data_IF_856859346997
#
_entry.id   IF_856859346997
#
_cell.length_a   1.000
_cell.length_b   1.000
_cell.length_c   1.000
_cell.angle_alpha   90.00
_cell.angle_beta   90.00
_cell.angle_gamma   90.00
#
_symmetry.space_group_name_H-M   'P 1'
#
loop_
_entity.id
_entity.type
_entity.pdbx_description
1 polymer ?
2 non-polymer ?
3 non-polymer ?
4 non-polymer ?
5 non-polymer ?
6 water ?
#
# COMPACT_ATOMS: atom_id res chain seq x y z
N UNK A 2 -1.55 -7.03 29.89
CA UNK A 2 -1.92 -6.59 28.55
C UNK A 2 -0.69 -6.57 27.65
N UNK A 3 -0.74 -7.37 26.59
CA UNK A 3 0.41 -7.60 25.71
C UNK A 3 0.36 -6.70 24.47
N UNK A 4 1.52 -6.14 24.11
CA UNK A 4 1.61 -5.21 22.98
C UNK A 4 2.43 -5.76 21.82
N UNK A 5 1.92 -5.54 20.61
CA UNK A 5 2.70 -5.78 19.39
C UNK A 5 2.94 -4.44 18.69
N UNK A 6 4.20 -4.10 18.49
CA UNK A 6 4.59 -2.86 17.83
C UNK A 6 5.12 -3.15 16.44
N UNK A 7 4.45 -2.58 15.43
CA UNK A 7 4.85 -2.73 14.04
C UNK A 7 5.37 -1.39 13.50
N UNK A 8 6.67 -1.31 13.27
CA UNK A 8 7.30 -0.09 12.77
C UNK A 8 7.48 -0.14 11.26
N UNK A 9 6.94 0.86 10.56
CA UNK A 9 6.87 0.83 9.10
C UNK A 9 7.80 1.83 8.40
N UNK A 10 8.41 2.75 9.16
CA UNK A 10 9.33 3.71 8.55
C UNK A 10 10.68 3.07 8.24
N UNK A 11 11.20 3.29 7.01
CA UNK A 11 12.57 2.83 6.70
C UNK A 11 13.65 3.59 7.46
N UNK A 12 13.29 4.74 8.02
CA UNK A 12 14.25 5.54 8.77
C UNK A 12 14.35 5.05 10.21
N UNK A 13 15.51 5.25 10.82
CA UNK A 13 15.75 4.79 12.18
C UNK A 13 15.61 5.89 13.20
N UNK A 14 16.74 6.44 13.64
CA UNK A 14 16.77 7.49 14.65
C UNK A 14 15.98 8.72 14.18
N UNK A 15 15.96 8.94 12.88
CA UNK A 15 15.35 10.13 12.30
C UNK A 15 13.86 9.94 11.97
N UNK A 16 13.36 8.72 12.14
CA UNK A 16 11.94 8.47 11.93
C UNK A 16 11.12 9.10 13.05
N UNK A 17 10.24 10.03 12.69
CA UNK A 17 9.40 10.69 13.68
C UNK A 17 8.26 9.79 14.14
N UNK A 18 7.72 8.98 13.22
CA UNK A 18 6.64 8.08 13.58
C UNK A 18 7.14 6.99 14.52
N UNK A 19 8.36 6.51 14.26
CA UNK A 19 9.01 5.52 15.11
C UNK A 19 9.30 6.13 16.49
N UNK A 20 9.83 7.35 16.48
CA UNK A 20 10.18 8.04 17.72
C UNK A 20 8.96 8.23 18.61
N UNK A 21 7.88 8.73 18.01
CA UNK A 21 6.66 9.00 18.75
C UNK A 21 6.05 7.71 19.28
N UNK A 22 6.14 6.64 18.50
CA UNK A 22 5.61 5.36 18.93
C UNK A 22 6.42 4.81 20.11
N UNK A 23 7.73 5.05 20.09
CA UNK A 23 8.60 4.58 21.17
C UNK A 23 8.38 5.40 22.45
N UNK A 24 7.96 6.66 22.30
CA UNK A 24 7.58 7.47 23.45
C UNK A 24 6.41 6.80 24.16
N UNK A 25 5.44 6.34 23.38
CA UNK A 25 4.27 5.66 23.93
C UNK A 25 4.66 4.35 24.61
N UNK A 26 5.48 3.56 23.94
CA UNK A 26 5.88 2.25 24.46
C UNK A 26 6.68 2.38 25.76
N UNK A 27 7.55 3.37 25.82
CA UNK A 27 8.34 3.61 27.02
C UNK A 27 7.44 4.07 28.17
N UNK A 28 6.54 5.01 27.88
CA UNK A 28 5.61 5.51 28.88
C UNK A 28 4.73 4.37 29.38
N UNK A 29 4.28 3.52 28.46
CA UNK A 29 3.48 2.37 28.81
C UNK A 29 4.28 1.42 29.70
N UNK A 30 5.54 1.22 29.35
CA UNK A 30 6.43 0.34 30.11
C UNK A 30 6.59 0.82 31.55
N UNK A 31 6.66 2.14 31.72
CA UNK A 31 6.80 2.73 33.05
C UNK A 31 5.58 2.43 33.93
N UNK A 32 4.40 2.38 33.30
CA UNK A 32 3.15 2.17 34.02
C UNK A 32 2.80 0.69 34.13
N UNK A 33 3.47 -0.15 33.33
CA UNK A 33 3.20 -1.58 33.32
C UNK A 33 4.50 -2.38 33.19
N UNK A 34 5.24 -2.53 34.29
CA UNK A 34 6.57 -3.15 34.24
C UNK A 34 6.55 -4.61 33.79
N UNK A 35 5.42 -5.29 34.03
CA UNK A 35 5.29 -6.70 33.69
C UNK A 35 4.80 -6.92 32.26
N UNK A 36 4.30 -5.87 31.62
CA UNK A 36 3.75 -5.96 30.28
C UNK A 36 4.79 -6.44 29.28
N UNK A 37 4.38 -7.35 28.38
CA UNK A 37 5.25 -7.84 27.33
C UNK A 37 5.10 -7.01 26.07
N UNK A 38 6.23 -6.61 25.50
CA UNK A 38 6.24 -5.80 24.28
C UNK A 38 7.06 -6.52 23.20
N UNK A 39 6.41 -6.80 22.08
CA UNK A 39 7.06 -7.42 20.94
C UNK A 39 7.09 -6.45 19.76
N UNK A 40 8.23 -6.39 19.08
CA UNK A 40 8.41 -5.49 17.95
C UNK A 40 8.59 -6.26 16.65
N UNK A 41 7.85 -5.84 15.62
CA UNK A 41 7.95 -6.43 14.29
C UNK A 41 8.31 -5.35 13.27
N UNK A 42 9.52 -5.43 12.75
CA UNK A 42 10.02 -4.40 11.84
C UNK A 42 9.60 -4.71 10.42
N UNK A 43 8.89 -3.78 9.81
CA UNK A 43 8.51 -3.89 8.41
C UNK A 43 9.01 -2.73 7.56
N UNK A 44 9.71 -1.79 8.17
CA UNK A 44 10.26 -0.66 7.44
C UNK A 44 11.71 -0.81 7.06
N UNK A 45 12.52 -1.25 8.02
CA UNK A 45 13.95 -1.42 7.79
C UNK A 45 14.25 -2.84 7.34
N UNK A 46 13.19 -3.65 7.24
CA UNK A 46 13.30 -5.03 6.80
C UNK A 46 12.38 -5.24 5.59
N UNK A 47 12.90 -5.81 4.49
CA UNK A 47 12.06 -6.01 3.31
C UNK A 47 11.13 -7.21 3.46
N UNK A 48 9.91 -6.97 3.91
CA UNK A 48 8.94 -8.04 4.10
C UNK A 48 8.51 -8.58 2.74
N UNK A 49 8.54 -9.92 2.56
CA UNK A 49 8.16 -10.48 1.26
C UNK A 49 6.72 -10.16 0.85
N UNK A 50 6.51 -9.98 -0.45
CA UNK A 50 5.19 -9.69 -0.98
C UNK A 50 4.40 -10.97 -1.19
N UNK A 51 3.08 -10.82 -1.28
CA UNK A 51 2.21 -11.94 -1.61
C UNK A 51 2.55 -12.47 -2.99
N UNK A 52 2.81 -13.77 -3.08
CA UNK A 52 3.09 -14.43 -4.35
C UNK A 52 1.92 -15.30 -4.76
N UNK A 53 1.98 -15.86 -5.96
CA UNK A 53 0.93 -16.75 -6.44
C UNK A 53 0.86 -18.01 -5.57
N UNK A 54 2.02 -18.46 -5.10
CA UNK A 54 2.10 -19.64 -4.24
C UNK A 54 1.40 -19.38 -2.91
N UNK A 55 1.56 -18.17 -2.38
CA UNK A 55 0.88 -17.76 -1.15
C UNK A 55 -0.63 -17.82 -1.34
N UNK A 56 -1.11 -17.30 -2.47
CA UNK A 56 -2.53 -17.30 -2.79
C UNK A 56 -3.05 -18.74 -2.89
N UNK A 57 -2.30 -19.59 -3.55
CA UNK A 57 -2.70 -20.98 -3.73
C UNK A 57 -2.79 -21.71 -2.38
N UNK A 58 -1.88 -21.37 -1.48
CA UNK A 58 -1.83 -22.02 -0.17
C UNK A 58 -2.91 -21.48 0.76
N UNK A 59 -2.97 -20.15 0.87
CA UNK A 59 -3.88 -19.51 1.82
C UNK A 59 -5.35 -19.80 1.51
N UNK A 60 -5.65 -20.04 0.24
CA UNK A 60 -7.03 -20.27 -0.20
C UNK A 60 -7.27 -21.73 -0.60
N UNK A 61 -6.38 -22.62 -0.16
CA UNK A 61 -6.52 -24.05 -0.43
C UNK A 61 -7.84 -24.56 0.15
N UNK A 62 -8.63 -25.29 -0.66
CA UNK A 62 -9.94 -25.74 -0.18
C UNK A 62 -9.85 -26.72 1.00
N UNK A 63 -8.84 -27.59 0.98
CA UNK A 63 -8.57 -28.48 2.11
C UNK A 63 -7.24 -28.10 2.76
N UNK A 64 -7.25 -27.11 3.66
CA UNK A 64 -6.00 -26.58 4.24
C UNK A 64 -5.18 -27.64 4.99
N UNK A 65 -5.83 -28.68 5.48
CA UNK A 65 -5.14 -29.76 6.17
C UNK A 65 -4.24 -30.57 5.23
N UNK A 66 -4.55 -30.50 3.94
CA UNK A 66 -3.85 -31.31 2.94
C UNK A 66 -2.73 -30.56 2.24
N UNK A 67 -2.37 -29.39 2.77
CA UNK A 67 -1.27 -28.61 2.20
C UNK A 67 0.05 -29.38 2.28
N UNK A 68 0.78 -29.41 1.17
CA UNK A 68 2.09 -30.03 1.16
C UNK A 68 3.04 -29.24 2.05
N UNK A 69 4.19 -29.82 2.36
CA UNK A 69 5.20 -29.14 3.19
C UNK A 69 5.69 -27.87 2.50
N UNK A 70 5.70 -27.88 1.18
CA UNK A 70 6.08 -26.71 0.40
C UNK A 70 5.07 -25.59 0.60
N UNK A 71 3.80 -25.93 0.60
CA UNK A 71 2.74 -24.95 0.79
C UNK A 71 2.81 -24.34 2.20
N UNK A 72 3.08 -25.19 3.18
CA UNK A 72 3.20 -24.72 4.56
C UNK A 72 4.39 -23.78 4.72
N UNK A 73 5.46 -24.04 3.96
CA UNK A 73 6.62 -23.17 3.95
C UNK A 73 6.24 -21.80 3.39
N UNK A 74 5.40 -21.79 2.36
CA UNK A 74 4.94 -20.55 1.75
C UNK A 74 4.12 -19.70 2.74
N UNK A 75 3.60 -20.35 3.77
CA UNK A 75 2.74 -19.69 4.76
C UNK A 75 3.40 -19.55 6.13
N UNK A 76 4.64 -20.03 6.25
CA UNK A 76 5.32 -20.06 7.55
C UNK A 76 5.47 -18.66 8.13
N UNK A 77 5.83 -17.70 7.29
CA UNK A 77 6.00 -16.32 7.76
C UNK A 77 4.66 -15.74 8.17
N UNK A 78 3.64 -15.95 7.32
CA UNK A 78 2.30 -15.48 7.62
C UNK A 78 1.82 -16.02 8.97
N UNK A 79 2.01 -17.32 9.19
CA UNK A 79 1.62 -17.95 10.44
C UNK A 79 2.32 -17.31 11.64
N UNK A 80 3.59 -16.94 11.45
CA UNK A 80 4.33 -16.26 12.51
C UNK A 80 3.79 -14.87 12.76
N UNK A 81 3.53 -14.13 11.68
CA UNK A 81 3.01 -12.77 11.78
C UNK A 81 1.63 -12.70 12.41
N UNK A 82 0.77 -13.63 12.00
CA UNK A 82 -0.58 -13.72 12.55
C UNK A 82 -0.51 -14.06 14.04
N UNK A 83 0.40 -14.96 14.40
CA UNK A 83 0.52 -15.41 15.77
C UNK A 83 0.90 -14.29 16.70
N UNK A 84 1.80 -13.42 16.24
CA UNK A 84 2.20 -12.26 17.02
C UNK A 84 0.98 -11.38 17.32
N UNK A 85 0.05 -11.36 16.37
CA UNK A 85 -1.15 -10.53 16.48
C UNK A 85 -2.15 -11.16 17.46
N UNK A 86 -2.29 -12.47 17.38
CA UNK A 86 -3.17 -13.20 18.30
C UNK A 86 -2.67 -13.07 19.74
N UNK A 87 -1.35 -13.05 19.91
CA UNK A 87 -0.75 -12.96 21.23
C UNK A 87 -0.90 -11.57 21.84
N UNK A 88 -1.26 -10.59 21.03
CA UNK A 88 -1.33 -9.20 21.49
C UNK A 88 -2.74 -8.80 21.90
N UNK A 89 -2.82 -7.84 22.82
CA UNK A 89 -4.08 -7.21 23.18
C UNK A 89 -4.16 -5.83 22.53
N UNK A 90 -3.00 -5.21 22.36
CA UNK A 90 -2.90 -3.89 21.75
C UNK A 90 -1.90 -3.90 20.59
N UNK A 91 -2.33 -3.39 19.45
CA UNK A 91 -1.48 -3.26 18.27
C UNK A 91 -1.07 -1.82 18.08
N UNK A 92 0.24 -1.58 17.99
CA UNK A 92 0.77 -0.25 17.71
C UNK A 92 1.46 -0.25 16.35
N UNK A 93 0.89 0.49 15.41
CA UNK A 93 1.50 0.67 14.09
C UNK A 93 2.05 2.08 13.99
N UNK A 94 3.35 2.19 13.70
CA UNK A 94 3.97 3.48 13.40
C UNK A 94 4.25 3.52 11.91
N UNK A 95 3.79 4.56 11.23
CA UNK A 95 3.96 4.63 9.79
C UNK A 95 4.00 6.05 9.24
N UNK A 96 4.92 6.31 8.30
CA UNK A 96 4.83 7.57 7.56
C UNK A 96 3.67 7.57 6.57
N UNK A 97 3.39 8.73 5.98
CA UNK A 97 2.58 8.79 4.78
C UNK A 97 3.52 8.84 3.58
N UNK A 98 3.51 7.79 2.77
CA UNK A 98 4.27 7.77 1.52
C UNK A 98 3.29 7.84 0.35
N UNK A 99 3.38 8.93 -0.40
CA UNK A 99 2.55 9.15 -1.57
C UNK A 99 1.09 8.85 -1.29
N UNK A 100 0.59 9.47 -0.23
CA UNK A 100 -0.82 9.45 0.14
C UNK A 100 -1.29 8.07 0.61
N UNK A 101 -0.34 7.18 0.85
CA UNK A 101 -0.63 5.88 1.45
C UNK A 101 0.48 5.52 2.41
N UNK A 102 0.67 4.23 2.67
CA UNK A 102 1.73 3.76 3.56
C UNK A 102 2.89 3.19 2.76
N UNK A 103 4.07 3.02 3.40
CA UNK A 103 5.17 2.36 2.69
C UNK A 103 4.81 0.95 2.28
N UNK A 104 5.38 0.47 1.17
CA UNK A 104 5.01 -0.81 0.61
C UNK A 104 5.22 -1.96 1.58
N UNK A 105 6.19 -1.81 2.49
CA UNK A 105 6.47 -2.82 3.48
C UNK A 105 5.31 -3.07 4.44
N UNK A 106 4.60 -2.00 4.79
CA UNK A 106 3.46 -2.12 5.69
C UNK A 106 2.28 -2.76 4.96
N UNK A 107 2.12 -2.42 3.68
CA UNK A 107 1.11 -3.05 2.85
C UNK A 107 1.37 -4.55 2.77
N UNK A 108 2.64 -4.92 2.67
CA UNK A 108 3.03 -6.32 2.62
C UNK A 108 2.67 -7.04 3.92
N UNK A 109 2.85 -6.35 5.04
CA UNK A 109 2.52 -6.93 6.35
C UNK A 109 1.03 -7.22 6.43
N UNK A 110 0.21 -6.25 6.01
CA UNK A 110 -1.23 -6.43 5.98
C UNK A 110 -1.60 -7.62 5.11
N UNK A 111 -0.98 -7.72 3.94
CA UNK A 111 -1.31 -8.78 3.00
C UNK A 111 -0.91 -10.16 3.53
N UNK A 112 -0.05 -10.21 4.54
CA UNK A 112 0.36 -11.47 5.14
C UNK A 112 -0.58 -11.93 6.27
N UNK A 113 -1.16 -10.96 6.99
CA UNK A 113 -1.90 -11.28 8.20
C UNK A 113 -3.42 -11.32 8.03
N UNK A 114 -3.91 -10.94 6.84
CA UNK A 114 -5.31 -11.17 6.51
C UNK A 114 -5.43 -12.54 5.86
N UNK A 115 -5.87 -13.51 6.64
CA UNK A 115 -5.83 -14.92 6.26
C UNK A 115 -7.19 -15.60 6.38
N UNK A 116 -7.60 -16.29 5.32
CA UNK A 116 -8.86 -17.02 5.31
C UNK A 116 -8.86 -18.12 6.37
N UNK A 117 -9.89 -18.12 7.20
CA UNK A 117 -10.05 -19.14 8.23
C UNK A 117 -9.15 -18.93 9.44
N UNK A 118 -8.51 -17.77 9.52
CA UNK A 118 -7.61 -17.46 10.62
C UNK A 118 -7.93 -16.10 11.23
N UNK A 119 -7.90 -15.04 10.43
CA UNK A 119 -8.20 -13.69 10.91
C UNK A 119 -9.50 -13.18 10.31
N UNK A 120 -10.02 -13.89 9.32
CA UNK A 120 -11.37 -13.65 8.80
C UNK A 120 -11.90 -14.94 8.20
N UNK A 121 -13.21 -15.01 8.04
CA UNK A 121 -13.85 -16.15 7.39
C UNK A 121 -15.04 -15.67 6.59
N UNK A 122 -15.62 -16.58 5.81
CA UNK A 122 -16.82 -16.26 5.03
C UNK A 122 -17.75 -17.48 4.90
N UNK A 123 -19.03 -17.20 4.67
CA UNK A 123 -20.00 -18.24 4.32
C UNK A 123 -20.78 -17.75 3.13
N UNK A 124 -21.35 -18.67 2.35
CA UNK A 124 -22.08 -18.28 1.15
C UNK A 124 -23.58 -18.28 1.38
N UNK A 125 -24.21 -17.14 1.13
CA UNK A 125 -25.65 -17.01 1.29
C UNK A 125 -26.26 -16.32 0.07
N UNK A 129 -20.77 -13.99 -0.93
CA UNK A 129 -19.96 -14.27 0.24
C UNK A 129 -20.26 -13.28 1.37
N UNK A 130 -20.50 -13.82 2.57
CA UNK A 130 -20.74 -13.01 3.75
C UNK A 130 -19.56 -13.16 4.71
N UNK A 131 -18.69 -12.17 4.74
CA UNK A 131 -17.44 -12.24 5.51
C UNK A 131 -17.62 -12.01 7.01
N UNK A 132 -16.81 -12.71 7.80
CA UNK A 132 -16.79 -12.54 9.26
C UNK A 132 -15.38 -12.35 9.84
N UNK A 133 -15.23 -11.29 10.74
CA UNK A 133 -13.87 -11.22 11.33
C UNK A 133 -13.62 -12.25 12.44
N UNK A 134 -12.37 -12.64 12.65
CA UNK A 134 -12.06 -13.69 13.63
C UNK A 134 -11.17 -13.19 14.77
N UNK A 135 -10.81 -11.90 14.74
CA UNK A 135 -10.10 -11.29 15.85
C UNK A 135 -11.09 -10.55 16.75
N UNK A 136 -10.94 -10.74 18.06
CA UNK A 136 -11.85 -10.12 19.02
C UNK A 136 -11.07 -9.63 20.24
N UNK A 137 -11.58 -8.58 20.87
CA UNK A 137 -11.02 -8.09 22.12
C UNK A 137 -9.66 -7.45 21.97
N UNK A 138 -9.37 -6.92 20.78
CA UNK A 138 -8.11 -6.27 20.52
C UNK A 138 -8.31 -4.81 20.12
N UNK A 139 -7.26 -4.01 20.29
CA UNK A 139 -7.29 -2.59 20.01
C UNK A 139 -6.07 -2.21 19.19
N UNK A 140 -6.15 -1.08 18.50
CA UNK A 140 -5.03 -0.61 17.69
C UNK A 140 -4.77 0.88 17.89
N UNK A 141 -3.49 1.24 17.87
CA UNK A 141 -3.05 2.63 17.92
C UNK A 141 -2.17 2.91 16.71
N UNK A 142 -2.59 3.86 15.88
CA UNK A 142 -1.82 4.24 14.70
C UNK A 142 -1.11 5.58 14.95
N UNK A 143 0.22 5.54 14.96
CA UNK A 143 1.04 6.73 15.09
C UNK A 143 1.63 7.07 13.74
N UNK A 144 1.30 8.25 13.22
CA UNK A 144 1.74 8.61 11.87
C UNK A 144 2.36 10.01 11.78
N UNK A 145 3.26 10.16 10.81
CA UNK A 145 3.92 11.43 10.55
C UNK A 145 3.77 11.81 9.09
N UNK A 146 3.45 13.08 8.85
CA UNK A 146 3.22 13.57 7.49
C UNK A 146 4.04 14.83 7.22
N UNK A 147 4.55 14.94 6.00
CA UNK A 147 5.36 16.09 5.59
C UNK A 147 4.54 17.34 5.44
N UNK A 148 3.37 17.22 4.80
CA UNK A 148 2.50 18.36 4.55
C UNK A 148 1.46 18.56 5.63
N UNK A 149 0.38 19.26 5.30
CA UNK A 149 -0.69 19.55 6.24
C UNK A 149 -2.06 19.20 5.68
N UNK A 150 -3.05 19.09 6.57
CA UNK A 150 -4.45 19.02 6.18
C UNK A 150 -4.96 17.67 5.71
N UNK A 151 -4.30 16.59 6.11
CA UNK A 151 -4.74 15.25 5.74
C UNK A 151 -5.66 14.63 6.79
N UNK A 152 -5.83 15.33 7.92
CA UNK A 152 -6.69 14.86 8.99
C UNK A 152 -8.14 15.29 8.77
N UNK A 153 -9.03 14.84 9.66
CA UNK A 153 -10.46 15.18 9.60
C UNK A 153 -10.71 16.68 9.55
N UNK A 154 -11.45 17.13 8.53
CA UNK A 154 -11.72 18.54 8.35
C UNK A 154 -10.63 19.26 7.58
N UNK A 155 -9.51 18.57 7.36
CA UNK A 155 -8.38 19.14 6.66
C UNK A 155 -8.68 19.39 5.19
N UNK A 156 -7.92 20.31 4.59
CA UNK A 156 -8.10 20.67 3.19
C UNK A 156 -7.80 19.49 2.27
N UNK A 157 -6.88 18.63 2.69
CA UNK A 157 -6.44 17.50 1.87
C UNK A 157 -6.89 16.16 2.45
N UNK A 158 -7.99 16.17 3.16
CA UNK A 158 -8.48 14.95 3.83
C UNK A 158 -8.78 13.83 2.84
N UNK A 159 -9.39 14.18 1.72
CA UNK A 159 -9.82 13.19 0.74
C UNK A 159 -8.63 12.50 0.07
N UNK A 160 -7.46 13.11 0.17
CA UNK A 160 -6.24 12.56 -0.39
C UNK A 160 -5.62 11.48 0.50
N UNK A 161 -6.06 11.40 1.76
CA UNK A 161 -5.40 10.53 2.72
C UNK A 161 -5.93 9.12 2.59
N UNK A 162 -5.07 8.27 2.04
CA UNK A 162 -5.38 6.87 1.83
C UNK A 162 -4.48 6.00 2.69
N UNK A 163 -3.96 6.56 3.78
CA UNK A 163 -3.07 5.82 4.64
C UNK A 163 -3.76 5.31 5.90
N UNK A 164 -3.89 6.16 6.91
CA UNK A 164 -4.51 5.72 8.17
C UNK A 164 -5.97 5.35 7.96
N UNK A 165 -6.68 6.17 7.08
CA UNK A 165 -8.06 5.71 6.84
C UNK A 165 -8.11 4.31 6.24
N UNK A 166 -7.20 4.00 5.33
CA UNK A 166 -7.18 2.68 4.72
C UNK A 166 -6.85 1.60 5.75
N UNK A 167 -5.90 1.90 6.64
CA UNK A 167 -5.54 0.98 7.70
C UNK A 167 -6.73 0.66 8.59
N UNK A 168 -7.55 1.67 8.86
CA UNK A 168 -8.79 1.47 9.62
C UNK A 168 -9.66 0.41 8.98
N UNK A 169 -9.83 0.52 7.67
CA UNK A 169 -10.69 -0.37 6.92
C UNK A 169 -10.17 -1.81 6.92
N UNK A 170 -8.87 -1.95 6.66
CA UNK A 170 -8.25 -3.27 6.60
C UNK A 170 -8.30 -3.95 7.97
N UNK A 171 -7.94 -3.22 9.02
CA UNK A 171 -7.95 -3.75 10.37
C UNK A 171 -9.37 -4.08 10.83
N UNK A 172 -10.32 -3.23 10.46
CA UNK A 172 -11.71 -3.45 10.81
C UNK A 172 -12.25 -4.73 10.21
N UNK A 173 -11.77 -5.06 9.02
CA UNK A 173 -12.23 -6.24 8.29
C UNK A 173 -11.90 -7.53 9.03
N UNK A 174 -10.80 -7.55 9.77
CA UNK A 174 -10.40 -8.75 10.50
C UNK A 174 -10.83 -8.71 11.97
N UNK A 175 -11.42 -7.60 12.39
CA UNK A 175 -12.08 -7.53 13.69
C UNK A 175 -11.58 -6.44 14.64
N UNK A 176 -10.58 -5.68 14.22
CA UNK A 176 -10.05 -4.60 15.06
C UNK A 176 -10.73 -3.29 14.69
N UNK A 177 -11.85 -2.99 15.33
CA UNK A 177 -12.64 -1.81 15.02
C UNK A 177 -12.42 -0.67 16.02
N UNK A 178 -11.81 -0.99 17.16
CA UNK A 178 -11.37 0.03 18.10
C UNK A 178 -9.97 0.50 17.71
N UNK A 179 -9.91 1.65 17.03
CA UNK A 179 -8.66 2.15 16.47
C UNK A 179 -8.50 3.64 16.76
N UNK A 180 -7.36 4.02 17.31
CA UNK A 180 -7.02 5.40 17.60
C UNK A 180 -5.89 5.87 16.69
N UNK A 181 -6.04 7.07 16.14
CA UNK A 181 -5.04 7.66 15.27
C UNK A 181 -4.42 8.91 15.88
N UNK A 182 -3.10 8.88 16.03
CA UNK A 182 -2.33 10.05 16.48
C UNK A 182 -1.42 10.48 15.35
N UNK A 183 -1.61 11.71 14.86
CA UNK A 183 -0.89 12.20 13.70
C UNK A 183 -0.11 13.47 13.97
N UNK A 184 1.08 13.56 13.41
CA UNK A 184 1.87 14.78 13.39
C UNK A 184 2.05 15.23 11.95
N UNK A 185 1.87 16.53 11.69
CA UNK A 185 1.95 17.08 10.34
C UNK A 185 2.97 18.21 10.25
N UNK A 186 3.44 18.46 9.03
CA UNK A 186 4.34 19.57 8.76
C UNK A 186 5.80 19.21 8.91
N UNK A 187 6.12 17.93 8.74
CA UNK A 187 7.49 17.47 8.91
C UNK A 187 8.43 18.05 7.86
N UNK A 188 7.89 18.31 6.68
CA UNK A 188 8.69 18.84 5.58
C UNK A 188 9.26 20.21 5.94
N UNK A 189 8.44 21.03 6.60
CA UNK A 189 8.85 22.37 6.98
C UNK A 189 9.76 22.34 8.20
N UNK A 193 6.24 24.97 14.49
CA UNK A 193 4.95 24.49 14.03
C UNK A 193 4.91 22.96 14.04
N UNK A 194 5.91 22.35 13.42
CA UNK A 194 6.07 20.91 13.46
C UNK A 194 6.43 20.47 14.88
N UNK A 195 7.20 21.32 15.55
CA UNK A 195 7.57 21.07 16.94
C UNK A 195 6.34 21.10 17.83
N UNK A 196 5.38 21.96 17.49
CA UNK A 196 4.12 22.02 18.21
C UNK A 196 3.28 20.78 17.92
N UNK A 197 3.25 20.36 16.67
CA UNK A 197 2.48 19.19 16.26
C UNK A 197 3.04 17.94 16.93
N UNK A 198 4.35 17.84 17.02
CA UNK A 198 5.00 16.71 17.67
C UNK A 198 4.77 16.71 19.18
N UNK A 199 4.85 17.89 19.78
CA UNK A 199 4.67 18.01 21.24
C UNK A 199 3.26 17.63 21.62
N UNK A 200 2.29 18.04 20.80
CA UNK A 200 0.89 17.69 21.01
C UNK A 200 0.68 16.19 20.89
N UNK A 201 1.28 15.59 19.86
CA UNK A 201 1.18 14.15 19.64
C UNK A 201 1.79 13.39 20.80
N UNK A 202 2.88 13.93 21.34
CA UNK A 202 3.58 13.32 22.47
C UNK A 202 2.69 13.31 23.70
N UNK A 203 2.09 14.46 24.02
CA UNK A 203 1.21 14.58 25.18
C UNK A 203 0.01 13.65 25.06
N UNK A 204 -0.52 13.53 23.85
CA UNK A 204 -1.65 12.63 23.59
C UNK A 204 -1.26 11.18 23.85
N UNK A 205 -0.06 10.81 23.41
CA UNK A 205 0.41 9.44 23.55
C UNK A 205 0.72 9.11 25.02
N UNK A 206 1.26 10.08 25.76
CA UNK A 206 1.55 9.89 27.17
C UNK A 206 0.26 9.69 27.97
N UNK A 207 -0.81 10.35 27.55
CA UNK A 207 -2.11 10.20 28.20
C UNK A 207 -2.70 8.83 27.93
N UNK A 208 -2.60 8.39 26.67
CA UNK A 208 -3.09 7.08 26.26
C UNK A 208 -2.34 5.96 26.98
N UNK A 209 -1.04 6.16 27.17
CA UNK A 209 -0.19 5.16 27.79
C UNK A 209 -0.54 4.95 29.27
N UNK A 210 -0.87 6.05 29.94
CA UNK A 210 -1.15 6.01 31.37
C UNK A 210 -2.51 5.36 31.67
N UNK A 211 -3.38 5.29 30.67
CA UNK A 211 -4.76 4.84 30.87
C UNK A 211 -5.07 3.51 30.20
N UNK A 212 -4.12 2.97 29.44
CA UNK A 212 -4.33 1.71 28.74
C UNK A 212 -3.94 0.53 29.63
N UNK B 2 1.38 6.11 -30.59
CA UNK B 2 1.30 6.19 -29.14
C UNK B 2 2.11 5.07 -28.48
N UNK B 3 3.08 5.46 -27.67
CA UNK B 3 3.91 4.52 -26.93
C UNK B 3 3.23 4.17 -25.60
N UNK B 4 3.23 2.89 -25.26
CA UNK B 4 2.53 2.40 -24.08
C UNK B 4 3.47 1.78 -23.05
N UNK B 5 3.24 2.13 -21.78
CA UNK B 5 3.89 1.46 -20.67
C UNK B 5 2.85 0.66 -19.89
N UNK B 6 3.00 -0.66 -19.89
CA UNK B 6 2.09 -1.55 -19.19
C UNK B 6 2.71 -2.04 -17.88
N UNK B 7 2.08 -1.71 -16.77
CA UNK B 7 2.53 -2.12 -15.45
C UNK B 7 1.58 -3.18 -14.88
N UNK B 8 2.05 -4.41 -14.81
CA UNK B 8 1.25 -5.51 -14.28
C UNK B 8 1.55 -5.74 -12.80
N UNK B 9 0.50 -5.70 -11.97
CA UNK B 9 0.68 -5.71 -10.51
C UNK B 9 0.26 -7.02 -9.85
N UNK B 10 -0.44 -7.89 -10.58
CA UNK B 10 -0.86 -9.16 -10.02
C UNK B 10 0.30 -10.15 -9.93
N UNK B 11 0.49 -10.78 -8.76
CA UNK B 11 1.53 -11.81 -8.67
C UNK B 11 1.17 -13.09 -9.43
N UNK B 12 -0.08 -13.20 -9.87
CA UNK B 12 -0.51 -14.36 -10.65
C UNK B 12 -0.20 -14.15 -12.13
N UNK B 13 0.05 -15.24 -12.84
CA UNK B 13 0.40 -15.18 -14.25
C UNK B 13 -0.79 -15.44 -15.16
N UNK B 14 -0.90 -16.65 -15.67
CA UNK B 14 -2.03 -17.03 -16.52
C UNK B 14 -3.36 -16.88 -15.80
N UNK B 15 -3.35 -17.05 -14.50
CA UNK B 15 -4.60 -17.04 -13.76
C UNK B 15 -5.05 -15.63 -13.40
N UNK B 16 -4.23 -14.62 -13.68
CA UNK B 16 -4.59 -13.25 -13.34
C UNK B 16 -5.65 -12.70 -14.29
N UNK B 17 -6.77 -12.26 -13.73
CA UNK B 17 -7.85 -11.68 -14.52
C UNK B 17 -7.51 -10.25 -14.91
N UNK B 18 -6.92 -9.51 -13.98
CA UNK B 18 -6.52 -8.13 -14.26
C UNK B 18 -5.46 -8.12 -15.37
N UNK B 19 -4.54 -9.08 -15.31
CA UNK B 19 -3.51 -9.21 -16.33
C UNK B 19 -4.12 -9.58 -17.67
N UNK B 20 -5.00 -10.58 -17.66
CA UNK B 20 -5.65 -11.05 -18.88
C UNK B 20 -6.41 -9.92 -19.57
N UNK B 21 -7.27 -9.25 -18.81
CA UNK B 21 -8.09 -8.17 -19.35
C UNK B 21 -7.22 -7.05 -19.92
N UNK B 22 -6.11 -6.77 -19.25
CA UNK B 22 -5.18 -5.73 -19.72
C UNK B 22 -4.56 -6.14 -21.06
N UNK B 23 -4.22 -7.42 -21.19
CA UNK B 23 -3.62 -7.92 -22.41
C UNK B 23 -4.64 -7.93 -23.55
N UNK B 24 -5.91 -8.10 -23.22
CA UNK B 24 -6.97 -8.03 -24.21
C UNK B 24 -7.03 -6.63 -24.80
N UNK B 25 -6.86 -5.62 -23.96
CA UNK B 25 -6.83 -4.23 -24.43
C UNK B 25 -5.60 -3.96 -25.28
N UNK B 26 -4.44 -4.36 -24.77
CA UNK B 26 -3.17 -4.11 -25.46
C UNK B 26 -3.13 -4.75 -26.84
N UNK B 27 -3.67 -5.97 -26.95
CA UNK B 27 -3.74 -6.65 -28.23
C UNK B 27 -4.69 -5.95 -29.18
N UNK B 28 -5.85 -5.55 -28.67
CA UNK B 28 -6.85 -4.85 -29.46
C UNK B 28 -6.33 -3.48 -29.91
N UNK B 29 -5.50 -2.87 -29.06
CA UNK B 29 -4.92 -1.57 -29.38
C UNK B 29 -3.83 -1.70 -30.45
N UNK B 30 -3.08 -2.78 -30.38
CA UNK B 30 -1.99 -3.00 -31.32
C UNK B 30 -2.55 -3.12 -32.73
N UNK B 31 -3.69 -3.76 -32.85
CA UNK B 31 -4.32 -3.96 -34.16
C UNK B 31 -4.76 -2.62 -34.76
N UNK B 32 -5.27 -1.74 -33.91
CA UNK B 32 -5.79 -0.45 -34.35
C UNK B 32 -4.68 0.57 -34.54
N UNK B 33 -3.53 0.31 -33.94
CA UNK B 33 -2.36 1.19 -34.06
C UNK B 33 -1.10 0.36 -34.25
N UNK B 34 -0.90 -0.19 -35.46
CA UNK B 34 0.18 -1.13 -35.77
C UNK B 34 1.59 -0.61 -35.48
N UNK B 35 1.75 0.71 -35.40
CA UNK B 35 3.07 1.30 -35.18
C UNK B 35 3.36 1.49 -33.69
N UNK B 36 2.38 1.19 -32.84
CA UNK B 36 2.52 1.39 -31.41
C UNK B 36 3.58 0.48 -30.80
N UNK B 37 4.30 1.02 -29.82
CA UNK B 37 5.28 0.26 -29.05
C UNK B 37 4.72 -0.01 -27.66
N UNK B 38 5.02 -1.18 -27.12
CA UNK B 38 4.60 -1.55 -25.76
C UNK B 38 5.81 -1.94 -24.91
N UNK B 39 6.00 -1.24 -23.81
CA UNK B 39 7.00 -1.61 -22.82
C UNK B 39 6.29 -2.18 -21.59
N UNK B 40 6.73 -3.36 -21.14
CA UNK B 40 6.11 -4.03 -20.00
C UNK B 40 7.02 -3.99 -18.78
N UNK B 41 6.48 -3.44 -17.69
CA UNK B 41 7.19 -3.36 -16.41
C UNK B 41 6.47 -4.22 -15.37
N UNK B 42 7.05 -5.37 -15.06
CA UNK B 42 6.41 -6.29 -14.14
C UNK B 42 6.69 -5.90 -12.69
N UNK B 43 5.63 -5.68 -11.92
CA UNK B 43 5.75 -5.38 -10.51
C UNK B 43 5.01 -6.37 -9.63
N UNK B 44 4.34 -7.33 -10.24
CA UNK B 44 3.62 -8.35 -9.49
C UNK B 44 4.41 -9.62 -9.27
N UNK B 45 5.04 -10.10 -10.33
CA UNK B 45 5.80 -11.34 -10.27
C UNK B 45 7.27 -11.08 -10.01
N UNK B 46 7.61 -9.82 -9.84
CA UNK B 46 8.97 -9.41 -9.54
C UNK B 46 8.98 -8.55 -8.27
N UNK B 47 9.86 -8.87 -7.31
CA UNK B 47 9.87 -8.10 -6.07
C UNK B 47 10.59 -6.76 -6.22
N UNK B 48 9.83 -5.73 -6.60
CA UNK B 48 10.38 -4.38 -6.71
C UNK B 48 10.84 -3.90 -5.33
N UNK B 49 12.07 -3.40 -5.23
CA UNK B 49 12.56 -2.98 -3.91
C UNK B 49 11.77 -1.83 -3.29
N UNK B 50 11.65 -1.84 -1.97
CA UNK B 50 10.97 -0.79 -1.23
C UNK B 50 11.90 0.40 -1.05
N UNK B 51 11.31 1.57 -0.77
CA UNK B 51 12.06 2.76 -0.43
C UNK B 51 12.85 2.53 0.85
N UNK B 52 14.12 2.90 0.82
CA UNK B 52 15.00 2.78 1.98
C UNK B 52 15.40 4.17 2.47
N UNK B 53 16.03 4.24 3.64
CA UNK B 53 16.51 5.51 4.15
C UNK B 53 17.56 6.09 3.22
N UNK B 54 18.29 5.23 2.53
CA UNK B 54 19.26 5.66 1.54
C UNK B 54 18.57 6.33 0.37
N UNK B 55 17.47 5.73 -0.09
CA UNK B 55 16.67 6.30 -1.17
C UNK B 55 16.17 7.69 -0.79
N UNK B 56 15.67 7.82 0.44
CA UNK B 56 15.12 9.09 0.91
C UNK B 56 16.18 10.18 0.94
N UNK B 57 17.38 9.82 1.37
CA UNK B 57 18.48 10.78 1.47
C UNK B 57 18.90 11.29 0.10
N UNK B 58 18.86 10.40 -0.89
CA UNK B 58 19.29 10.73 -2.24
C UNK B 58 18.19 11.44 -3.04
N UNK B 59 16.95 10.97 -2.86
CA UNK B 59 15.83 11.52 -3.62
C UNK B 59 15.49 12.94 -3.20
N UNK B 60 15.69 13.22 -1.92
CA UNK B 60 15.39 14.52 -1.36
C UNK B 60 16.67 15.31 -1.12
N UNK B 61 17.75 14.89 -1.78
CA UNK B 61 19.03 15.56 -1.63
C UNK B 61 18.86 17.01 -2.05
N UNK B 62 19.38 17.95 -1.14
CA UNK B 62 19.10 19.35 -1.54
C UNK B 62 19.75 19.76 -2.86
N UNK B 63 20.98 19.33 -3.12
CA UNK B 63 21.61 19.60 -4.40
C UNK B 63 21.91 18.30 -5.15
N UNK B 64 21.04 17.94 -6.07
CA UNK B 64 21.10 16.69 -6.85
C UNK B 64 22.41 16.49 -7.62
N UNK B 65 22.95 17.57 -8.17
CA UNK B 65 24.15 17.49 -9.00
C UNK B 65 25.34 16.94 -8.23
N UNK B 66 25.31 17.11 -6.90
CA UNK B 66 26.43 16.72 -6.05
C UNK B 66 26.28 15.33 -5.44
N UNK B 67 25.30 14.57 -5.92
CA UNK B 67 25.11 13.19 -5.46
C UNK B 67 26.35 12.37 -5.75
N UNK B 68 26.72 11.52 -4.80
CA UNK B 68 27.82 10.60 -4.98
C UNK B 68 27.41 9.46 -5.90
N UNK B 69 28.37 8.67 -6.35
CA UNK B 69 28.08 7.52 -7.20
C UNK B 69 27.23 6.50 -6.45
N UNK B 70 27.42 6.42 -5.13
CA UNK B 70 26.64 5.52 -4.30
C UNK B 70 25.18 5.95 -4.25
N UNK B 71 24.96 7.26 -4.13
CA UNK B 71 23.60 7.81 -4.12
C UNK B 71 22.92 7.59 -5.46
N UNK B 72 23.67 7.81 -6.54
CA UNK B 72 23.15 7.61 -7.88
C UNK B 72 22.76 6.15 -8.09
N UNK B 73 23.57 5.24 -7.53
CA UNK B 73 23.27 3.83 -7.57
C UNK B 73 21.96 3.54 -6.83
N UNK B 74 21.77 4.20 -5.69
CA UNK B 74 20.55 4.05 -4.91
C UNK B 74 19.31 4.53 -5.68
N UNK B 75 19.55 5.38 -6.68
CA UNK B 75 18.45 5.95 -7.48
C UNK B 75 18.39 5.39 -8.90
N UNK B 76 19.27 4.44 -9.21
CA UNK B 76 19.39 3.92 -10.57
C UNK B 76 18.08 3.27 -11.04
N UNK B 77 17.48 2.43 -10.19
CA UNK B 77 16.24 1.79 -10.55
C UNK B 77 15.14 2.84 -10.75
N UNK B 78 15.06 3.78 -9.81
CA UNK B 78 14.08 4.85 -9.89
C UNK B 78 14.17 5.60 -11.21
N UNK B 79 15.40 5.90 -11.64
CA UNK B 79 15.63 6.58 -12.91
C UNK B 79 15.14 5.77 -14.10
N UNK B 80 15.37 4.46 -14.05
CA UNK B 80 14.92 3.58 -15.11
C UNK B 80 13.39 3.59 -15.17
N UNK B 81 12.76 3.53 -14.01
CA UNK B 81 11.30 3.43 -13.94
C UNK B 81 10.62 4.71 -14.39
N UNK B 82 11.17 5.84 -13.99
CA UNK B 82 10.72 7.14 -14.40
C UNK B 82 10.89 7.30 -15.92
N UNK B 83 12.01 6.83 -16.44
CA UNK B 83 12.30 6.96 -17.85
C UNK B 83 11.28 6.24 -18.70
N UNK B 84 10.89 5.05 -18.28
CA UNK B 84 9.86 4.30 -18.98
C UNK B 84 8.56 5.11 -19.02
N UNK B 85 8.30 5.85 -17.94
CA UNK B 85 7.08 6.64 -17.84
C UNK B 85 7.15 7.86 -18.76
N UNK B 86 8.29 8.54 -18.76
CA UNK B 86 8.51 9.70 -19.63
C UNK B 86 8.37 9.32 -21.10
N UNK B 87 8.86 8.15 -21.46
CA UNK B 87 8.88 7.71 -22.85
C UNK B 87 7.52 7.22 -23.34
N UNK B 88 6.53 7.20 -22.45
CA UNK B 88 5.22 6.67 -22.79
C UNK B 88 4.18 7.77 -22.97
N UNK B 89 3.12 7.45 -23.71
CA UNK B 89 1.99 8.34 -23.90
C UNK B 89 0.79 7.84 -23.10
N UNK B 90 0.63 6.52 -23.07
CA UNK B 90 -0.45 5.87 -22.34
C UNK B 90 0.11 4.91 -21.29
N UNK B 91 -0.33 5.08 -20.05
CA UNK B 91 0.04 4.20 -18.96
C UNK B 91 -1.09 3.22 -18.68
N UNK B 92 -0.82 1.93 -18.83
CA UNK B 92 -1.80 0.90 -18.49
C UNK B 92 -1.36 0.16 -17.22
N UNK B 93 -2.19 0.23 -16.19
CA UNK B 93 -1.93 -0.46 -14.94
C UNK B 93 -2.97 -1.55 -14.72
N UNK B 94 -2.50 -2.79 -14.55
CA UNK B 94 -3.38 -3.89 -14.19
C UNK B 94 -3.10 -4.29 -12.76
N UNK B 95 -4.15 -4.31 -11.93
CA UNK B 95 -3.96 -4.61 -10.51
C UNK B 95 -5.21 -5.23 -9.87
N UNK B 96 -5.01 -6.28 -9.06
CA UNK B 96 -6.14 -6.72 -8.25
C UNK B 96 -6.36 -5.77 -7.08
N UNK B 97 -7.49 -5.90 -6.40
CA UNK B 97 -7.66 -5.27 -5.11
C UNK B 97 -7.16 -6.22 -4.05
N UNK B 98 -6.12 -5.81 -3.32
CA UNK B 98 -5.61 -6.57 -2.18
C UNK B 98 -5.88 -5.80 -0.90
N UNK B 99 -6.71 -6.40 -0.06
CA UNK B 99 -7.13 -5.82 1.21
C UNK B 99 -7.49 -4.34 1.09
N UNK B 100 -8.42 -4.07 0.17
CA UNK B 100 -8.98 -2.74 -0.03
C UNK B 100 -7.96 -1.76 -0.61
N UNK B 101 -6.85 -2.27 -1.12
CA UNK B 101 -5.83 -1.45 -1.75
C UNK B 101 -5.16 -2.24 -2.88
N UNK B 102 -3.94 -1.85 -3.25
CA UNK B 102 -3.20 -2.53 -4.29
C UNK B 102 -2.16 -3.47 -3.68
N UNK B 103 -1.69 -4.46 -4.46
CA UNK B 103 -0.59 -5.29 -3.97
C UNK B 103 0.63 -4.45 -3.64
N UNK B 104 1.45 -4.89 -2.70
CA UNK B 104 2.55 -4.10 -2.18
C UNK B 104 3.58 -3.74 -3.26
N UNK B 105 3.69 -4.59 -4.27
CA UNK B 105 4.64 -4.36 -5.36
C UNK B 105 4.30 -3.12 -6.17
N UNK B 106 3.01 -2.82 -6.30
CA UNK B 106 2.57 -1.65 -7.05
C UNK B 106 2.80 -0.39 -6.22
N UNK B 107 2.60 -0.48 -4.91
CA UNK B 107 2.90 0.63 -4.02
C UNK B 107 4.39 0.96 -4.11
N UNK B 108 5.21 -0.08 -4.20
CA UNK B 108 6.65 0.10 -4.33
C UNK B 108 7.02 0.84 -5.62
N UNK B 109 6.32 0.50 -6.70
CA UNK B 109 6.55 1.15 -7.98
C UNK B 109 6.23 2.63 -7.90
N UNK B 110 5.08 2.97 -7.35
CA UNK B 110 4.68 4.36 -7.18
C UNK B 110 5.73 5.10 -6.34
N UNK B 111 6.20 4.47 -5.28
CA UNK B 111 7.18 5.11 -4.39
C UNK B 111 8.52 5.36 -5.07
N UNK B 112 8.76 4.68 -6.20
CA UNK B 112 9.99 4.87 -6.96
C UNK B 112 9.87 5.98 -8.00
N UNK B 113 8.67 6.16 -8.57
CA UNK B 113 8.50 7.08 -9.70
C UNK B 113 7.99 8.46 -9.30
N UNK B 114 7.52 8.62 -8.06
CA UNK B 114 7.21 9.96 -7.56
C UNK B 114 8.50 10.56 -7.01
N UNK B 115 9.13 11.42 -7.81
CA UNK B 115 10.47 11.91 -7.52
C UNK B 115 10.55 13.43 -7.54
N UNK B 116 11.10 13.99 -6.46
CA UNK B 116 11.28 15.43 -6.35
C UNK B 116 12.17 15.96 -7.47
N UNK B 117 11.68 16.98 -8.18
CA UNK B 117 12.44 17.61 -9.23
C UNK B 117 12.37 16.90 -10.57
N UNK B 118 11.69 15.76 -10.61
CA UNK B 118 11.61 14.95 -11.83
C UNK B 118 10.16 14.79 -12.28
N UNK B 119 9.30 14.25 -11.41
CA UNK B 119 7.88 14.11 -11.72
C UNK B 119 7.04 15.09 -10.92
N UNK B 120 7.66 15.78 -9.96
CA UNK B 120 7.02 16.86 -9.24
C UNK B 120 8.08 17.76 -8.61
N UNK B 121 7.68 18.97 -8.23
CA UNK B 121 8.59 19.92 -7.60
C UNK B 121 7.83 20.81 -6.63
N UNK B 122 8.53 21.73 -5.96
CA UNK B 122 7.89 22.65 -5.04
C UNK B 122 8.64 23.98 -4.99
N UNK B 131 3.43 22.57 -4.36
CA UNK B 131 3.69 21.34 -5.10
C UNK B 131 2.99 21.37 -6.45
N UNK B 132 3.74 21.05 -7.50
CA UNK B 132 3.21 21.05 -8.87
C UNK B 132 3.70 19.82 -9.64
N UNK B 133 2.86 19.30 -10.54
CA UNK B 133 3.22 18.14 -11.37
C UNK B 133 4.19 18.53 -12.49
N UNK B 134 4.91 17.54 -13.04
CA UNK B 134 5.86 17.79 -14.12
C UNK B 134 5.58 16.93 -15.35
N UNK B 135 4.79 15.87 -15.20
CA UNK B 135 4.39 15.07 -16.35
C UNK B 135 3.28 15.78 -17.11
N UNK B 136 3.32 15.70 -18.43
CA UNK B 136 2.33 16.33 -19.29
C UNK B 136 1.97 15.43 -20.48
N UNK B 137 0.76 15.60 -20.99
CA UNK B 137 0.32 14.90 -22.18
C UNK B 137 0.28 13.39 -22.05
N UNK B 138 0.02 12.92 -20.83
CA UNK B 138 -0.05 11.48 -20.56
C UNK B 138 -1.43 11.09 -20.05
N UNK B 139 -1.89 9.92 -20.48
CA UNK B 139 -3.17 9.36 -20.05
C UNK B 139 -2.91 8.03 -19.37
N UNK B 140 -3.84 7.60 -18.52
CA UNK B 140 -3.71 6.33 -17.83
C UNK B 140 -4.98 5.48 -17.93
N UNK B 141 -4.79 4.18 -18.01
CA UNK B 141 -5.88 3.21 -17.97
C UNK B 141 -5.63 2.21 -16.86
N UNK B 142 -6.53 2.16 -15.88
CA UNK B 142 -6.43 1.21 -14.78
C UNK B 142 -7.42 0.07 -14.99
N UNK B 143 -6.88 -1.14 -15.14
CA UNK B 143 -7.68 -2.34 -15.29
C UNK B 143 -7.60 -3.15 -14.00
N UNK B 144 -8.71 -3.20 -13.25
CA UNK B 144 -8.68 -3.81 -11.93
C UNK B 144 -9.68 -4.96 -11.79
N UNK B 145 -9.36 -5.89 -10.91
CA UNK B 145 -10.20 -7.04 -10.62
C UNK B 145 -10.44 -7.15 -9.13
N UNK B 146 -11.68 -7.49 -8.76
CA UNK B 146 -12.06 -7.59 -7.35
C UNK B 146 -12.88 -8.86 -7.10
N UNK B 147 -12.67 -9.46 -5.93
CA UNK B 147 -13.44 -10.62 -5.52
C UNK B 147 -14.85 -10.23 -5.11
N UNK B 148 -14.96 -9.13 -4.37
CA UNK B 148 -16.23 -8.68 -3.83
C UNK B 148 -17.05 -7.85 -4.79
N UNK B 149 -18.00 -7.10 -4.24
CA UNK B 149 -18.91 -6.28 -5.04
C UNK B 149 -19.07 -4.87 -4.46
N UNK B 150 -19.42 -3.92 -5.32
CA UNK B 150 -19.86 -2.60 -4.90
C UNK B 150 -18.76 -1.64 -4.47
N UNK B 151 -17.58 -1.78 -5.06
CA UNK B 151 -16.46 -0.89 -4.75
C UNK B 151 -16.35 0.27 -5.75
N UNK B 152 -17.17 0.23 -6.79
CA UNK B 152 -17.18 1.27 -7.80
C UNK B 152 -18.01 2.47 -7.40
N UNK B 153 -18.09 3.48 -8.27
CA UNK B 153 -18.88 4.69 -8.02
C UNK B 153 -20.34 4.39 -7.68
N UNK B 154 -20.80 4.85 -6.53
CA UNK B 154 -22.18 4.65 -6.12
C UNK B 154 -22.43 3.31 -5.45
N UNK B 155 -21.38 2.50 -5.33
CA UNK B 155 -21.51 1.19 -4.73
C UNK B 155 -21.66 1.27 -3.22
N UNK B 156 -22.23 0.22 -2.64
CA UNK B 156 -22.42 0.14 -1.19
C UNK B 156 -21.09 0.25 -0.45
N UNK B 157 -20.02 -0.26 -1.08
CA UNK B 157 -18.71 -0.32 -0.44
C UNK B 157 -17.69 0.60 -1.10
N UNK B 158 -18.16 1.70 -1.68
CA UNK B 158 -17.27 2.62 -2.39
C UNK B 158 -16.24 3.26 -1.46
N UNK B 159 -16.66 3.56 -0.23
CA UNK B 159 -15.79 4.27 0.71
C UNK B 159 -14.63 3.40 1.19
N UNK B 160 -14.75 2.09 0.99
CA UNK B 160 -13.71 1.16 1.40
C UNK B 160 -12.64 1.01 0.32
N UNK B 161 -12.91 1.52 -0.87
CA UNK B 161 -11.98 1.38 -1.99
C UNK B 161 -10.81 2.34 -1.88
N UNK B 162 -9.65 1.80 -1.53
CA UNK B 162 -8.43 2.57 -1.44
C UNK B 162 -7.40 2.08 -2.47
N UNK B 163 -7.89 1.46 -3.54
CA UNK B 163 -6.99 0.95 -4.56
C UNK B 163 -6.94 1.88 -5.75
N UNK B 164 -7.91 1.79 -6.67
CA UNK B 164 -7.90 2.66 -7.83
C UNK B 164 -8.09 4.13 -7.47
N UNK B 165 -8.95 4.44 -6.50
CA UNK B 165 -9.10 5.86 -6.17
C UNK B 165 -7.82 6.46 -5.60
N UNK B 166 -6.98 5.65 -4.95
CA UNK B 166 -5.71 6.14 -4.45
C UNK B 166 -4.73 6.35 -5.61
N UNK B 167 -4.76 5.44 -6.57
CA UNK B 167 -3.90 5.56 -7.75
C UNK B 167 -4.18 6.87 -8.49
N UNK B 168 -5.46 7.23 -8.57
CA UNK B 168 -5.85 8.51 -9.17
C UNK B 168 -5.14 9.65 -8.46
N UNK B 169 -5.16 9.62 -7.13
CA UNK B 169 -4.55 10.68 -6.33
C UNK B 169 -3.05 10.77 -6.56
N UNK B 170 -2.37 9.62 -6.51
CA UNK B 170 -0.93 9.59 -6.68
C UNK B 170 -0.53 9.98 -8.09
N UNK B 171 -1.22 9.42 -9.09
CA UNK B 171 -0.94 9.73 -10.49
C UNK B 171 -1.27 11.19 -10.79
N UNK B 172 -2.35 11.68 -10.20
CA UNK B 172 -2.75 13.07 -10.38
C UNK B 172 -1.72 14.04 -9.83
N UNK B 173 -1.08 13.64 -8.74
CA UNK B 173 -0.08 14.48 -8.07
C UNK B 173 1.12 14.78 -8.96
N UNK B 174 1.46 13.84 -9.85
CA UNK B 174 2.62 14.01 -10.74
C UNK B 174 2.22 14.49 -12.14
N UNK B 175 0.91 14.61 -12.38
CA UNK B 175 0.42 15.26 -13.58
C UNK B 175 -0.46 14.44 -14.50
N UNK B 176 -0.66 13.16 -14.17
CA UNK B 176 -1.54 12.31 -14.97
C UNK B 176 -2.97 12.42 -14.45
N UNK B 177 -3.79 13.22 -15.12
CA UNK B 177 -5.14 13.53 -14.66
C UNK B 177 -6.23 12.97 -15.58
N UNK B 178 -5.84 12.47 -16.74
CA UNK B 178 -6.78 11.77 -17.63
C UNK B 178 -6.72 10.27 -17.37
N UNK B 179 -7.54 9.81 -16.44
CA UNK B 179 -7.50 8.42 -15.98
C UNK B 179 -8.85 7.73 -16.15
N UNK B 180 -8.82 6.53 -16.74
CA UNK B 180 -10.01 5.69 -16.88
C UNK B 180 -9.83 4.39 -16.10
N UNK B 181 -10.89 3.98 -15.40
CA UNK B 181 -10.86 2.75 -14.62
C UNK B 181 -11.90 1.77 -15.14
N UNK B 182 -11.44 0.59 -15.55
CA UNK B 182 -12.30 -0.51 -15.94
C UNK B 182 -12.18 -1.62 -14.90
N UNK B 183 -13.29 -1.97 -14.27
CA UNK B 183 -13.28 -2.89 -13.14
C UNK B 183 -14.20 -4.09 -13.35
N UNK B 184 -13.70 -5.26 -12.96
CA UNK B 184 -14.50 -6.49 -12.91
C UNK B 184 -14.66 -6.93 -11.46
N UNK B 185 -15.87 -7.36 -11.09
CA UNK B 185 -16.12 -7.79 -9.72
C UNK B 185 -16.74 -9.18 -9.73
N UNK B 186 -16.97 -9.74 -8.55
CA UNK B 186 -17.59 -11.04 -8.41
C UNK B 186 -16.67 -12.22 -8.62
N UNK B 187 -15.50 -12.18 -8.01
CA UNK B 187 -14.54 -13.27 -8.13
C UNK B 187 -14.30 -13.93 -6.77
N UNK B 196 -20.07 -12.24 -15.73
CA UNK B 196 -20.77 -11.24 -16.51
C UNK B 196 -20.09 -9.87 -16.42
N UNK B 197 -19.51 -9.57 -15.26
CA UNK B 197 -18.81 -8.30 -15.06
C UNK B 197 -17.55 -8.26 -15.89
N UNK B 198 -16.88 -9.41 -16.02
CA UNK B 198 -15.66 -9.50 -16.81
C UNK B 198 -15.95 -9.26 -18.28
N UNK B 199 -17.09 -9.76 -18.75
CA UNK B 199 -17.47 -9.59 -20.15
C UNK B 199 -17.74 -8.12 -20.45
N UNK B 200 -18.42 -7.45 -19.54
CA UNK B 200 -18.67 -6.02 -19.66
C UNK B 200 -17.34 -5.27 -19.71
N UNK B 201 -16.42 -5.65 -18.83
CA UNK B 201 -15.10 -5.06 -18.81
C UNK B 201 -14.37 -5.33 -20.11
N UNK B 202 -14.44 -6.57 -20.58
CA UNK B 202 -13.78 -6.97 -21.80
C UNK B 202 -14.28 -6.13 -22.98
N UNK B 203 -15.60 -6.14 -23.18
CA UNK B 203 -16.21 -5.37 -24.27
C UNK B 203 -15.91 -3.88 -24.13
N UNK B 204 -15.94 -3.39 -22.89
CA UNK B 204 -15.61 -1.99 -22.61
C UNK B 204 -14.19 -1.68 -23.08
N UNK B 205 -13.26 -2.60 -22.83
CA UNK B 205 -11.85 -2.39 -23.17
C UNK B 205 -11.62 -2.41 -24.68
N UNK B 206 -12.40 -3.22 -25.40
CA UNK B 206 -12.28 -3.27 -26.86
C UNK B 206 -12.69 -1.95 -27.49
N UNK B 207 -13.73 -1.33 -26.93
CA UNK B 207 -14.22 -0.05 -27.43
C UNK B 207 -13.18 1.05 -27.21
N UNK B 208 -12.53 1.00 -26.05
CA UNK B 208 -11.53 2.01 -25.70
C UNK B 208 -10.29 1.89 -26.58
N UNK B 209 -9.95 0.66 -26.96
CA UNK B 209 -8.77 0.42 -27.79
C UNK B 209 -8.99 0.85 -29.23
#
# INVERSE_FOLDING_TARGET
MSRILAVHASPRGERSQSRRLAEVFLAAYREAHPQARVARREVGRVPLPAVTEAFVAAAFHPQPEQRSLAMQADLALSDQLVGELFDSDLLVISTPMYNFSVPSGLKAWIDQIVRLGVTFDFVLDNGVAQYRPLLRGKRALIVTSRGGHGFGPGGENQAMNHADPWLRTALGFIGIDEVTVVAAEGEESGGRSFEDSCDEAEQRLLALARSA
MSRILAVHASPRGERSQSRRLAEVFLAAYREAHPQARVARREVGRVPLPAVTEAFVAAAFHPQPEQRSLAMQADLALSDQLVGELFDSDLLVISTPMYNFSVPSGLKAWIDQIVRLGVTFDFVLDNGVAQYRPLLRGKRALIVTSRGGHGFGPGGENQAMNHADPWLRTALGFIGIDEVTVVAAEGEESGGRSFEDSCDEAEQRLLALARSA
#
